data_IF_565968054733
#
_entry.id   IF_565968054733
#
_cell.length_a   1.000
_cell.length_b   1.000
_cell.length_c   1.000
_cell.angle_alpha   90.00
_cell.angle_beta   90.00
_cell.angle_gamma   90.00
#
_symmetry.space_group_name_H-M   'P 1'
#
loop_
_entity.id
_entity.type
_entity.pdbx_description
1 polymer ?
#
# COMPACT_ATOMS: atom_id res chain seq x y z
N UNK A 1 13.75 8.93 -53.97
CA UNK A 1 14.66 8.42 -52.22
C UNK A 1 15.50 9.09 -52.06
N UNK A 2 15.39 9.90 -51.41
CA UNK A 2 16.35 10.66 -50.56
C UNK A 2 17.04 10.12 -49.25
N UNK A 3 18.33 10.22 -49.75
CA UNK A 3 19.31 9.57 -48.83
C UNK A 3 19.89 10.52 -47.77
N UNK A 4 19.53 9.75 -46.52
CA UNK A 4 19.69 10.40 -45.45
C UNK A 4 21.29 10.38 -44.93
N UNK A 5 21.33 11.47 -45.36
CA UNK A 5 23.27 11.76 -45.17
C UNK A 5 23.64 12.30 -43.40
N UNK A 6 23.12 11.19 -42.43
CA UNK A 6 23.31 11.76 -41.12
C UNK A 6 25.04 11.76 -41.33
N UNK A 7 25.65 12.64 -41.42
CA UNK A 7 26.85 12.92 -41.32
C UNK A 7 26.96 13.36 -39.55
N UNK A 8 26.76 12.20 -38.63
CA UNK A 8 27.26 12.33 -37.29
C UNK A 8 28.89 12.40 -37.38
N UNK A 9 29.20 13.72 -37.55
CA UNK A 9 30.90 14.03 -37.45
C UNK A 9 30.99 13.69 -35.79
N UNK A 10 32.16 12.98 -35.46
CA UNK A 10 32.30 12.48 -34.79
C UNK A 10 33.01 13.46 -33.83
N UNK A 11 32.24 13.92 -32.68
CA UNK A 11 32.65 15.20 -31.72
C UNK A 11 34.39 14.96 -31.46
N UNK A 12 34.73 15.86 -31.02
CA UNK A 12 36.19 16.37 -30.98
C UNK A 12 36.30 15.20 -29.41
N UNK A 13 37.63 15.01 -28.98
CA UNK A 13 37.35 14.08 -28.09
C UNK A 13 36.58 15.04 -26.65
N UNK A 14 36.04 14.04 -26.30
CA UNK A 14 34.90 14.69 -25.12
C UNK A 14 35.97 15.18 -23.85
N UNK A 15 35.36 16.70 -23.75
CA UNK A 15 36.27 17.43 -22.81
C UNK A 15 35.99 16.95 -21.60
N UNK A 16 37.00 16.33 -20.76
CA UNK A 16 37.24 16.08 -19.42
C UNK A 16 36.37 17.27 -18.66
N UNK A 17 35.00 17.31 -18.23
CA UNK A 17 34.43 18.00 -17.10
C UNK A 17 35.42 17.80 -15.52
N UNK A 18 35.01 18.24 -14.97
CA UNK A 18 35.50 18.42 -13.71
C UNK A 18 34.61 17.46 -12.87
N UNK A 19 35.14 16.45 -12.52
CA UNK A 19 34.53 15.70 -12.21
C UNK A 19 33.31 16.15 -10.83
N UNK A 20 32.42 16.11 -10.86
CA UNK A 20 30.89 16.52 -9.79
C UNK A 20 31.38 16.18 -8.86
N UNK A 21 31.84 16.81 -7.57
CA UNK A 21 32.25 16.33 -6.58
C UNK A 21 30.48 15.82 -6.30
N UNK A 22 31.30 14.34 -6.01
CA UNK A 22 29.93 13.58 -5.60
C UNK A 22 29.37 13.75 -4.07
N UNK A 23 28.50 14.93 -3.65
CA UNK A 23 27.65 15.15 -2.57
C UNK A 23 27.42 13.89 -2.00
N UNK A 24 27.61 13.60 -1.02
CA UNK A 24 27.64 12.23 -0.16
C UNK A 24 25.70 12.29 0.00
N UNK A 25 25.08 11.10 -0.14
CA UNK A 25 23.30 11.46 0.00
C UNK A 25 23.43 11.10 1.49
N UNK A 26 22.88 12.63 1.76
CA UNK A 26 22.44 12.51 3.35
C UNK A 26 21.11 11.70 3.05
N UNK A 27 21.07 10.63 3.87
CA UNK A 27 19.75 9.57 4.34
C UNK A 27 18.95 10.51 4.92
N UNK A 28 18.27 11.45 4.04
CA UNK A 28 16.81 11.84 5.43
C UNK A 28 16.35 10.68 6.03
N UNK A 29 16.51 10.48 7.20
CA UNK A 29 15.20 9.52 7.95
C UNK A 29 14.05 9.99 7.69
N UNK A 30 12.93 9.76 7.07
CA UNK A 30 11.98 10.52 6.48
C UNK A 30 11.21 10.50 7.65
N UNK A 31 10.48 11.74 8.18
CA UNK A 31 10.16 12.34 9.34
C UNK A 31 8.88 11.70 9.64
N UNK A 32 8.62 10.64 10.85
CA UNK A 32 7.51 9.59 11.33
C UNK A 32 6.84 11.12 11.60
N UNK A 33 5.31 10.63 10.88
CA UNK A 33 4.17 11.79 10.99
C UNK A 33 3.67 11.32 12.35
N UNK A 34 3.89 11.60 13.33
CA UNK A 34 2.89 11.08 14.81
C UNK A 34 1.47 10.83 13.89
N UNK A 35 1.49 9.99 15.20
CA UNK A 35 -0.58 9.24 14.86
C UNK A 35 -0.79 8.46 12.93
N UNK A 36 0.20 8.41 12.41
CA UNK A 36 -0.06 7.83 10.78
C UNK A 36 0.48 6.42 11.25
N UNK A 37 1.78 6.20 11.55
CA UNK A 37 2.08 4.50 11.87
C UNK A 37 1.77 4.15 13.60
N UNK A 38 1.03 3.10 13.26
CA UNK A 38 1.37 2.62 14.79
C UNK A 38 1.28 1.06 14.90
N UNK A 39 1.84 0.60 15.24
CA UNK A 39 2.60 -0.86 15.13
C UNK A 39 1.56 -1.74 16.18
N UNK A 40 1.03 -1.25 16.48
CA UNK A 40 -0.05 -1.67 18.11
C UNK A 40 -0.99 -1.94 17.00
N UNK A 41 -1.92 -0.67 16.13
CA UNK A 41 -3.26 -1.30 15.29
C UNK A 41 -2.82 -1.82 14.03
N UNK A 42 -1.59 -2.44 13.72
CA UNK A 42 -1.40 -3.10 12.33
C UNK A 42 -1.40 -4.60 13.32
N UNK A 43 -0.34 -4.82 14.58
CA UNK A 43 -0.41 -6.16 15.09
C UNK A 43 -1.47 -6.66 15.24
N UNK A 44 -2.57 -5.85 15.59
CA UNK A 44 -3.68 -5.96 16.36
C UNK A 44 -4.75 -6.94 15.72
N UNK A 45 -4.26 -6.91 14.02
CA UNK A 45 -5.17 -7.72 12.89
C UNK A 45 -4.43 -9.33 13.39
N UNK A 46 -3.17 -9.51 13.79
CA UNK A 46 -2.61 -10.64 13.65
C UNK A 46 -3.32 -12.00 14.66
N UNK A 47 -3.89 -12.77 14.16
CA UNK A 47 -4.44 -14.13 14.64
C UNK A 47 -6.00 -13.82 14.89
N UNK A 48 -6.49 -12.62 14.14
CA UNK A 48 -7.96 -12.94 14.05
C UNK A 48 -8.40 -13.46 12.85
N UNK A 49 -9.05 -13.80 12.31
CA UNK A 49 -9.87 -14.09 10.85
C UNK A 49 -10.47 -12.85 10.37
N UNK A 50 -10.45 -13.27 9.03
CA UNK A 50 -10.34 -12.48 7.88
C UNK A 50 -11.67 -11.81 8.00
N UNK A 51 -11.78 -10.57 8.24
CA UNK A 51 -13.55 -9.82 8.24
C UNK A 51 -13.59 -9.21 6.88
N UNK A 52 -12.58 -8.91 5.60
CA UNK A 52 -13.08 -9.05 4.49
C UNK A 52 -14.41 -9.67 3.55
N UNK A 53 -13.94 -11.16 4.13
CA UNK A 53 -14.98 -12.48 3.86
C UNK A 53 -15.89 -12.08 2.45
N UNK A 54 -14.66 -12.01 1.09
CA UNK A 54 -15.23 -12.29 0.18
C UNK A 54 -16.06 -13.08 -0.53
N UNK A 55 -16.94 -13.67 -0.90
CA UNK A 55 -17.69 -14.79 -1.02
C UNK A 55 -16.80 -15.28 -2.38
N UNK A 56 -16.63 -16.53 -2.04
CA UNK A 56 -16.06 -17.36 -3.48
C UNK A 56 -14.20 -17.57 -3.06
N UNK A 57 -13.65 -15.95 -2.35
CA UNK A 57 -12.36 -15.91 -2.16
C UNK A 57 -12.11 -16.41 -0.88
N UNK A 58 -13.13 -15.83 0.07
CA UNK A 58 -12.39 -15.82 1.35
C UNK A 58 -12.07 -17.63 2.03
N UNK A 59 -10.72 -17.56 2.41
CA UNK A 59 -10.38 -19.16 3.23
C UNK A 59 -11.05 -19.28 4.70
N UNK A 60 -11.34 -18.12 5.23
CA UNK A 60 -12.46 -18.06 6.31
C UNK A 60 -11.96 -19.14 7.38
N UNK A 61 -10.83 -19.10 7.62
CA UNK A 61 -10.05 -20.35 8.55
C UNK A 61 -10.09 -19.20 10.11
N UNK A 62 -10.40 -19.68 11.19
CA UNK A 62 -10.03 -18.77 12.39
C UNK A 62 -8.52 -18.64 12.47
N UNK A 63 -7.33 -19.89 12.14
CA UNK A 63 -5.83 -19.49 12.74
C UNK A 63 -5.43 -18.75 10.90
N UNK A 64 -5.93 -18.49 10.12
CA UNK A 64 -5.38 -17.98 9.07
C UNK A 64 -4.05 -17.56 9.25
N UNK A 65 -2.80 -17.95 9.05
CA UNK A 65 -1.56 -17.15 9.03
C UNK A 65 -1.17 -15.92 7.89
N UNK A 66 -2.04 -16.04 6.69
CA UNK A 66 -2.15 -14.93 5.65
C UNK A 66 -3.35 -13.83 6.49
N UNK A 67 -3.67 -13.83 7.39
CA UNK A 67 -4.49 -12.17 7.59
C UNK A 67 -3.30 -10.90 7.83
N UNK A 68 -3.34 -10.19 6.81
CA UNK A 68 -2.40 -9.01 7.21
C UNK A 68 -3.52 -7.96 7.34
N UNK A 69 -3.21 -6.65 7.60
CA UNK A 69 -3.40 -5.62 8.10
C UNK A 69 -4.06 -4.59 6.70
N UNK A 70 -5.13 -4.71 6.30
CA UNK A 70 -5.98 -4.28 4.95
C UNK A 70 -5.57 -2.88 5.08
N UNK A 71 -5.03 -1.40 4.17
CA UNK A 71 -5.15 -0.22 4.45
C UNK A 71 -6.35 -0.22 3.46
N UNK A 72 -7.56 1.10 3.11
CA UNK A 72 -8.42 1.30 2.60
C UNK A 72 -7.66 2.16 1.45
N UNK A 73 -8.33 2.27 0.42
CA UNK A 73 -7.59 3.02 -0.90
C UNK A 73 -7.91 4.04 -1.64
N UNK A 74 -9.12 5.11 -0.47
CA UNK A 74 -9.77 5.84 -0.65
C UNK A 74 -9.47 7.47 -0.14
N UNK A 75 -9.56 8.41 -0.72
CA UNK A 75 -9.09 9.73 -0.15
C UNK A 75 -9.76 10.09 1.09
N UNK A 76 -10.90 9.97 1.36
CA UNK A 76 -11.84 9.74 2.84
C UNK A 76 -11.11 9.22 3.56
N UNK A 77 -9.86 8.28 4.23
CA UNK A 77 -9.33 7.53 4.15
C UNK A 77 -7.76 8.01 4.68
N UNK A 78 -7.62 9.21 4.17
CA UNK A 78 -6.41 10.00 4.28
C UNK A 78 -5.23 9.02 3.41
N UNK A 79 -5.96 8.43 2.42
CA UNK A 79 -4.86 8.20 1.38
C UNK A 79 -4.73 9.03 0.50
N UNK A 80 -3.21 9.36 0.21
CA UNK A 80 -2.95 10.09 -0.84
C UNK A 80 -1.55 9.59 -1.58
N UNK A 81 -1.62 9.69 -2.97
CA UNK A 81 -0.67 8.98 -3.67
C UNK A 81 -0.32 7.68 -3.20
N UNK A 82 1.11 8.24 -3.10
CA UNK A 82 1.83 6.74 -2.58
C UNK A 82 1.63 6.61 -0.98
N UNK A 83 0.89 7.82 -0.29
CA UNK A 83 1.05 7.59 0.91
C UNK A 83 -0.07 6.53 1.22
N UNK A 84 0.64 5.47 1.66
CA UNK A 84 -1.35 5.02 2.58
C UNK A 84 -1.97 5.09 3.80
N UNK A 85 -2.84 4.87 4.06
CA UNK A 85 -3.80 5.72 5.00
C UNK A 85 -2.80 4.95 5.92
N UNK A 86 -3.45 5.67 7.31
CA UNK A 86 -3.55 5.61 9.12
C UNK A 86 -3.25 4.10 9.21
N UNK A 87 -2.52 3.92 9.97
CA UNK A 87 -2.57 2.27 10.57
C UNK A 87 -4.05 2.06 11.78
N UNK A 88 -4.98 3.41 11.39
CA UNK A 88 -6.09 3.56 12.48
C UNK A 88 -7.08 2.81 11.45
N UNK A 89 -7.19 3.07 9.96
CA UNK A 89 -7.90 2.16 9.23
C UNK A 89 -7.55 0.79 8.72
N UNK A 90 -7.50 0.40 9.17
CA UNK A 90 -6.90 -1.31 8.57
C UNK A 90 -7.89 -2.20 9.44
N UNK A 91 -8.30 -2.85 8.90
CA UNK A 91 -9.40 -4.46 9.04
C UNK A 91 -8.54 -5.86 8.26
N UNK A 92 -8.95 -6.87 9.16
CA UNK A 92 -7.91 -8.25 9.02
C UNK A 92 -8.39 -8.36 7.53
N UNK A 93 -7.51 -8.77 6.96
CA UNK A 93 -8.11 -9.56 5.56
C UNK A 93 -6.80 -10.71 5.21
N UNK A 94 -7.32 -11.93 4.81
CA UNK A 94 -6.73 -12.69 4.03
C UNK A 94 -6.13 -12.58 2.92
N UNK A 95 -5.02 -13.26 2.33
CA UNK A 95 -4.64 -13.16 1.38
C UNK A 95 -5.47 -12.89 -0.30
N UNK A 96 -5.53 -13.81 -0.59
CA UNK A 96 -6.80 -13.58 -1.38
C UNK A 96 -7.74 -12.44 -1.38
N UNK A 97 -8.50 -12.47 -0.52
CA UNK A 97 -9.25 -11.45 -0.04
C UNK A 97 -8.64 -9.80 -0.27
N UNK A 98 -7.16 -9.82 0.30
CA UNK A 98 -6.57 -8.36 0.04
C UNK A 98 -6.22 -8.48 -1.26
N UNK A 99 -5.72 -9.85 -2.06
CA UNK A 99 -5.15 -9.33 -3.23
C UNK A 99 -6.21 -8.78 -4.52
N UNK A 100 -7.42 -9.33 -3.65
CA UNK A 100 -8.52 -8.56 -4.84
C UNK A 100 -9.28 -7.17 -4.81
N UNK A 101 -8.99 -7.31 -3.19
CA UNK A 101 -9.59 -5.56 -2.84
C UNK A 101 -8.59 -4.62 -3.69
N UNK A 102 -7.12 -4.91 -3.64
CA UNK A 102 -5.88 -3.90 -4.04
C UNK A 102 -5.78 -4.21 -5.56
N UNK A 103 -6.11 -5.51 -6.37
CA UNK A 103 -5.59 -5.74 -7.64
C UNK A 103 -6.20 -6.03 -8.38
N UNK A 104 -7.37 -6.92 -7.90
CA UNK A 104 -8.36 -7.19 -8.18
C UNK A 104 -9.36 -6.95 -9.18
N UNK A 105 -10.02 -7.61 -10.04
CA UNK A 105 -10.96 -6.79 -11.39
C UNK A 105 -12.12 -7.42 -11.14
N UNK A 106 -12.90 -8.14 -10.19
CA UNK A 106 -14.22 -9.05 -9.90
C UNK A 106 -15.01 -7.52 -9.43
N UNK A 107 -14.68 -6.44 -8.52
CA UNK A 107 -15.68 -5.77 -8.36
C UNK A 107 -15.33 -4.21 -8.97
N UNK A 108 -16.29 -3.32 -8.51
CA UNK A 108 -16.14 -1.87 -9.18
C UNK A 108 -15.58 -1.32 -8.12
N UNK A 109 -14.67 -0.10 -7.97
CA UNK A 109 -14.46 0.57 -6.97
C UNK A 109 -15.07 0.90 -5.99
N UNK A 110 -16.56 1.31 -6.23
CA UNK A 110 -17.17 1.22 -5.22
C UNK A 110 -17.60 -0.08 -4.37
N UNK A 111 -17.79 -1.20 -5.35
CA UNK A 111 -18.87 -2.02 -4.37
C UNK A 111 -17.28 -2.49 -3.26
N UNK A 112 -15.91 -2.76 -3.99
CA UNK A 112 -14.81 -2.75 -3.06
C UNK A 112 -15.05 -1.53 -2.10
N UNK A 113 -15.01 -0.62 -1.94
CA UNK A 113 -15.23 0.65 -1.27
C UNK A 113 -16.06 0.22 0.31
N UNK A 114 -17.31 -0.70 -0.33
CA UNK A 114 -18.62 -1.12 0.36
C UNK A 114 -18.24 -2.49 1.17
N UNK A 115 -17.34 -3.46 0.59
CA UNK A 115 -16.59 -4.46 1.30
C UNK A 115 -15.70 -4.17 2.11
N UNK A 116 -14.63 -3.11 2.31
CA UNK A 116 -14.25 -2.88 3.54
C UNK A 116 -14.72 -2.02 4.00
N UNK A 117 -15.61 -1.18 3.92
CA UNK A 117 -16.40 -0.29 5.06
C UNK A 117 -17.40 -1.13 6.05
N UNK A 118 -17.60 -1.94 5.51
CA UNK A 118 -18.26 -3.19 6.09
C UNK A 118 -17.38 -4.05 7.25
N UNK A 119 -16.46 -4.34 7.18
CA UNK A 119 -15.64 -5.04 7.60
C UNK A 119 -14.61 -4.06 8.23
N UNK A 120 -14.54 -2.82 8.26
CA UNK A 120 -14.24 -2.02 9.27
C UNK A 120 -15.18 -1.63 10.51
N UNK A 121 -16.74 -1.86 10.15
CA UNK A 121 -17.71 -1.13 10.99
C UNK A 121 -17.57 -2.42 11.68
N UNK A 122 -16.90 -3.87 11.22
CA UNK A 122 -17.72 -4.99 12.22
C UNK A 122 -16.31 -5.06 13.35
N UNK A 123 -14.79 -4.96 12.26
CA UNK A 123 -13.35 -4.64 13.05
C UNK A 123 -13.77 -4.19 14.44
N UNK A 124 -13.80 -2.35 13.91
CA UNK A 124 -13.30 -1.14 14.82
C UNK A 124 -13.95 -1.97 16.31
N UNK A 125 -15.39 -2.26 16.43
CA UNK A 125 -15.82 -2.42 18.23
C UNK A 125 -15.04 -3.53 19.11
N UNK A 126 -14.30 -4.86 17.78
CA UNK A 126 -13.53 -5.52 18.66
C UNK A 126 -11.97 -5.17 18.55
N UNK A 127 -11.41 -4.52 17.82
CA UNK A 127 -10.01 -3.97 17.73
C UNK A 127 -9.99 -3.11 19.53
N UNK A 128 -10.74 -2.14 19.55
CA UNK A 128 -11.24 -0.86 20.57
C UNK A 128 -11.35 -1.46 22.10
N UNK A 129 -11.51 -2.98 22.18
CA UNK A 129 -11.81 -3.78 23.47
C UNK A 129 -10.53 -4.68 23.61
N UNK A 130 -9.79 -4.75 22.95
CA UNK A 130 -8.52 -5.15 23.43
C UNK A 130 -7.61 -4.11 23.65
N UNK A 131 -7.40 -2.95 22.71
CA UNK A 131 -6.44 -1.70 23.67
C UNK A 131 -7.28 -0.66 24.77
N UNK A 132 -8.59 -1.01 24.96
CA UNK A 132 -8.74 -0.21 25.85
C UNK A 132 -8.56 -1.14 27.19
#
# INVERSE_FOLDING_TARGET
MRAWNSTLRAGGPLRTYKPMKATAWKKRTPKKRPGRHDAKLRNAVRGHSCYLQIPGLCRSYPDDPTVVPCHPNWLEYDKAGALKAPDFYTVPGCYACHAELDQGRRFTRDEKKAIWERAFTAWRPVRDKEFV
#
